data_IF_345300252017
#
_entry.id   IF_345300252017
#
_cell.length_a   1.000
_cell.length_b   1.000
_cell.length_c   1.000
_cell.angle_alpha   90.00
_cell.angle_beta   90.00
_cell.angle_gamma   90.00
#
_symmetry.space_group_name_H-M   'P 1'
#
loop_
_entity.id
_entity.type
_entity.pdbx_description
1 polymer ?
#
# COMPACT_ATOMS: atom_id res chain seq x y z
N UNK A 1 -17.10 -9.66 -0.51
CA UNK A 1 -15.92 -8.44 -0.73
C UNK A 1 -16.54 -8.35 -1.94
N UNK A 2 -17.71 -8.89 -3.18
CA UNK A 2 -18.19 -8.42 -4.27
C UNK A 2 -19.20 -7.41 -4.26
N UNK A 3 -18.80 -6.43 -5.37
CA UNK A 3 -19.69 -5.28 -5.25
C UNK A 3 -19.45 -4.14 -3.86
N UNK A 4 -18.40 -4.46 -3.54
CA UNK A 4 -18.07 -3.23 -2.90
C UNK A 4 -16.93 -2.35 -3.79
N UNK A 5 -17.50 -0.60 -3.09
CA UNK A 5 -16.76 0.44 -3.62
C UNK A 5 -15.80 0.45 -3.11
N UNK A 6 -14.94 0.81 -2.91
CA UNK A 6 -13.50 1.23 -2.41
C UNK A 6 -12.87 2.29 -3.11
N UNK A 7 -12.63 3.41 -2.06
CA UNK A 7 -11.58 4.71 -2.62
C UNK A 7 -10.08 4.61 -1.91
N UNK A 8 -9.71 4.49 -3.01
CA UNK A 8 -7.85 4.44 -2.47
C UNK A 8 -7.56 5.53 -3.02
N UNK A 9 -6.94 6.07 -2.15
CA UNK A 9 -6.06 7.88 -2.16
C UNK A 9 -4.92 7.22 -1.86
N UNK A 10 -3.88 8.14 -2.62
CA UNK A 10 -2.47 8.22 -1.73
C UNK A 10 -1.27 8.33 -3.06
N UNK A 11 0.04 7.92 -2.78
CA UNK A 11 0.66 8.29 -3.80
C UNK A 11 0.98 7.09 -4.09
N UNK A 12 0.50 7.52 -5.78
CA UNK A 12 0.38 6.65 -6.84
C UNK A 12 2.11 6.35 -7.73
N UNK A 13 2.50 4.81 -7.37
CA UNK A 13 4.10 4.51 -7.63
C UNK A 13 3.72 3.68 -8.98
N UNK A 14 4.85 4.33 -9.68
CA UNK A 14 5.74 3.13 -10.68
C UNK A 14 6.66 2.58 -9.94
N UNK A 15 6.27 1.09 -9.99
CA UNK A 15 7.43 0.56 -9.56
C UNK A 15 8.16 -0.08 -11.13
N UNK A 16 9.40 0.09 -11.71
CA UNK A 16 9.61 0.10 -13.01
C UNK A 16 10.80 -0.94 -12.53
N UNK A 17 10.59 -2.35 -12.93
CA UNK A 17 11.94 -3.25 -13.45
C UNK A 17 12.43 -3.13 -14.49
N UNK A 18 13.92 -3.16 -14.86
CA UNK A 18 14.79 -2.84 -15.89
C UNK A 18 15.65 -4.07 -15.75
N UNK A 19 15.63 -5.15 -16.73
CA UNK A 19 16.14 -6.37 -16.46
C UNK A 19 17.61 -6.28 -17.66
N UNK A 20 18.89 -6.50 -17.03
CA UNK A 20 19.60 -6.26 -17.54
C UNK A 20 20.66 -7.79 -17.68
N UNK A 21 21.84 -7.61 -18.87
CA UNK A 21 23.04 -8.69 -18.73
C UNK A 21 23.67 -8.10 -18.30
N UNK A 22 25.07 -8.12 -17.58
CA UNK A 22 25.88 -8.12 -17.27
C UNK A 22 26.72 -7.95 -17.98
N UNK A 23 27.52 -7.17 -19.73
CA UNK A 23 28.39 -7.37 -20.64
C UNK A 23 30.12 -7.36 -20.37
N UNK A 24 29.85 -6.20 -19.60
CA UNK A 24 31.95 -5.99 -19.23
C UNK A 24 31.60 -4.93 -18.40
N UNK A 25 32.85 -4.43 -17.38
CA UNK A 25 33.06 -3.33 -16.86
C UNK A 25 33.91 -2.01 -17.66
N UNK A 26 33.28 -0.73 -17.68
CA UNK A 26 32.64 0.30 -18.18
C UNK A 26 34.95 0.62 -18.65
N UNK A 27 35.02 1.05 -19.83
CA UNK A 27 36.40 1.20 -19.74
C UNK A 27 36.91 3.17 -19.10
N UNK A 28 35.58 3.39 -18.46
CA UNK A 28 35.22 5.08 -18.48
C UNK A 28 35.51 5.33 -16.60
N UNK A 29 35.00 4.31 -16.14
CA UNK A 29 34.73 4.09 -14.22
C UNK A 29 34.61 2.71 -14.38
N UNK A 30 34.60 2.56 -13.03
CA UNK A 30 35.21 1.06 -12.45
C UNK A 30 33.59 0.55 -12.41
N UNK A 31 32.44 0.57 -13.34
CA UNK A 31 30.82 0.84 -13.25
C UNK A 31 30.44 -0.85 -13.86
N UNK A 32 29.60 -1.31 -13.87
CA UNK A 32 28.94 -2.58 -14.67
C UNK A 32 28.33 -2.16 -15.74
N UNK A 33 28.63 -2.30 -17.17
CA UNK A 33 27.84 -2.09 -18.69
C UNK A 33 26.94 -3.45 -18.16
N UNK A 34 25.46 -2.82 -18.35
CA UNK A 34 24.33 -3.38 -18.78
C UNK A 34 23.84 -3.44 -19.85
N UNK A 35 23.30 -4.72 -20.11
CA UNK A 35 22.51 -4.86 -21.68
C UNK A 35 21.01 -4.61 -21.62
N UNK A 36 20.22 -3.95 -21.66
CA UNK A 36 19.05 -3.66 -21.44
C UNK A 36 18.26 -4.74 -22.13
N UNK A 37 17.32 -6.21 -21.34
CA UNK A 37 17.29 -7.15 -21.92
C UNK A 37 15.34 -6.29 -21.85
N UNK A 38 15.03 -6.15 -20.99
CA UNK A 38 13.78 -5.81 -20.52
C UNK A 38 13.31 -4.79 -19.71
N UNK A 39 12.04 -4.44 -19.70
CA UNK A 39 11.43 -3.61 -19.20
C UNK A 39 9.77 -4.03 -18.85
N UNK A 40 9.62 -3.51 -17.40
CA UNK A 40 8.51 -4.13 -17.04
C UNK A 40 7.97 -3.17 -15.96
N UNK A 41 6.81 -2.04 -16.05
CA UNK A 41 5.99 -1.66 -15.13
C UNK A 41 5.21 -2.06 -14.51
N UNK A 42 5.06 -2.07 -13.32
CA UNK A 42 4.06 -2.41 -12.55
C UNK A 42 3.35 -1.60 -11.20
N UNK A 43 2.20 -1.60 -10.53
CA UNK A 43 1.59 -1.25 -9.09
C UNK A 43 2.34 -0.99 -8.53
N UNK A 44 2.70 0.25 -8.02
CA UNK A 44 3.79 0.20 -6.51
C UNK A 44 3.23 1.21 -5.25
N UNK A 45 3.06 1.30 -4.36
CA UNK A 45 2.44 1.93 -3.65
C UNK A 45 0.92 2.05 -3.36
N UNK A 46 0.54 3.24 -3.20
CA UNK A 46 -1.17 3.12 -3.51
C UNK A 46 -1.82 2.35 -5.08
N UNK A 47 -1.09 2.79 -5.80
CA UNK A 47 -1.31 1.88 -6.92
C UNK A 47 -1.42 0.37 -6.99
N UNK A 48 -0.44 -0.23 -6.06
CA UNK A 48 -0.65 -1.37 -5.19
C UNK A 48 -1.48 -2.05 -4.79
N UNK A 49 -2.26 -1.11 -4.00
CA UNK A 49 -3.24 -1.44 -3.28
C UNK A 49 -4.66 -1.18 -4.25
N UNK A 50 -4.77 -0.40 -4.68
CA UNK A 50 -5.88 -0.63 -6.01
C UNK A 50 -5.81 -1.56 -6.64
N UNK A 51 -4.53 -2.53 -6.93
CA UNK A 51 -5.11 -3.48 -7.94
C UNK A 51 -4.63 -4.30 -7.39
N UNK A 52 -4.25 -4.70 -5.68
CA UNK A 52 -4.93 -5.82 -4.68
C UNK A 52 -6.49 -5.21 -4.09
N UNK A 53 -6.93 -4.25 -4.75
CA UNK A 53 -8.35 -4.18 -3.70
C UNK A 53 -9.33 -4.93 -5.08
N UNK A 54 -8.78 -4.52 -6.37
CA UNK A 54 -9.71 -5.02 -7.84
C UNK A 54 -9.34 -6.15 -7.81
N UNK A 55 -8.38 -6.83 -7.28
CA UNK A 55 -8.44 -7.95 -7.96
C UNK A 55 -8.72 -9.09 -6.67
N UNK A 56 -8.62 -8.68 -5.65
CA UNK A 56 -9.71 -9.06 -4.44
C UNK A 56 -11.28 -9.07 -4.98
N UNK A 57 -11.22 -8.32 -5.72
CA UNK A 57 -13.16 -8.51 -6.57
C UNK A 57 -13.98 -6.80 -6.13
N UNK A 58 -13.40 -5.87 -5.57
CA UNK A 58 -13.59 -4.50 -5.49
C UNK A 58 -14.17 -3.86 -6.51
N UNK A 59 -15.31 -2.74 -6.94
CA UNK A 59 -15.06 -1.46 -7.81
C UNK A 59 -14.44 -0.92 -6.94
N UNK A 60 -13.33 0.12 -7.75
CA UNK A 60 -12.07 0.53 -7.00
C UNK A 60 -12.39 1.69 -8.19
N UNK A 61 -11.99 2.81 -6.81
CA UNK A 61 -12.01 4.17 -7.02
C UNK A 61 -10.45 4.72 -7.02
N UNK A 62 -9.73 5.20 -7.87
CA UNK A 62 -8.23 5.38 -7.47
C UNK A 62 -8.37 7.12 -7.29
N UNK A 63 -7.69 7.48 -6.39
CA UNK A 63 -6.97 9.15 -6.39
C UNK A 63 -5.70 9.15 -5.90
N UNK A 64 -4.93 9.88 -6.84
CA UNK A 64 -3.59 10.22 -6.73
C UNK A 64 -2.98 11.33 -7.81
N UNK A 65 -1.79 11.69 -7.58
CA UNK A 65 -1.34 12.53 -8.10
C UNK A 65 -0.60 11.94 -9.60
N UNK A 66 -0.45 12.04 -10.41
CA UNK A 66 0.32 11.52 -11.23
C UNK A 66 1.41 12.72 -12.76
N UNK A 67 2.16 12.61 -13.15
CA UNK A 67 2.65 13.61 -14.11
C UNK A 67 2.63 13.46 -15.19
N UNK A 68 3.02 14.32 -16.24
CA UNK A 68 2.48 14.05 -17.81
C UNK A 68 3.82 13.37 -18.31
N UNK A 69 3.79 12.00 -18.28
CA UNK A 69 5.18 10.99 -18.68
C UNK A 69 4.08 9.65 -18.71
N UNK A 70 5.36 8.56 -19.53
CA UNK A 70 5.26 7.47 -20.00
C UNK A 70 4.65 6.64 -18.25
N UNK A 71 5.31 7.25 -17.44
CA UNK A 71 4.89 5.94 -16.07
C UNK A 71 3.42 6.57 -15.50
N UNK A 72 2.91 7.59 -15.87
CA UNK A 72 1.60 7.81 -15.86
C UNK A 72 0.99 7.07 -16.75
N UNK A 73 1.04 6.98 -18.37
CA UNK A 73 0.37 6.19 -19.02
C UNK A 73 0.06 4.74 -18.94
N UNK A 74 1.58 3.86 -18.28
CA UNK A 74 1.62 2.86 -18.01
C UNK A 74 0.62 2.56 -16.62
N UNK A 75 0.71 3.36 -15.64
CA UNK A 75 -0.07 3.23 -14.21
C UNK A 75 -1.66 3.08 -15.00
N UNK A 76 -1.82 4.43 -15.97
CA UNK A 76 -3.62 4.51 -16.30
C UNK A 76 -3.95 3.61 -17.48
N UNK A 77 -3.07 2.30 -17.74
CA UNK A 77 -3.30 1.13 -18.61
C UNK A 77 -3.53 0.01 -17.91
N UNK A 78 -2.51 -0.03 -16.85
CA UNK A 78 -2.68 -0.97 -15.43
C UNK A 78 -4.17 -1.05 -15.19
N UNK A 79 -4.99 0.32 -14.21
CA UNK A 79 -5.88 0.50 -13.93
C UNK A 79 -6.94 0.37 -14.82
N UNK A 80 -6.41 1.08 -16.28
CA UNK A 80 -8.04 0.45 -17.11
C UNK A 80 -7.97 -1.14 -17.06
N UNK A 81 -6.96 -1.69 -16.89
CA UNK A 81 -6.97 -3.43 -17.17
C UNK A 81 -8.10 -4.21 -16.30
N UNK A 82 -7.64 -3.29 -15.27
CA UNK A 82 -8.13 -3.98 -13.75
C UNK A 82 -10.06 -3.54 -13.45
N UNK A 83 -10.45 -2.74 -14.12
CA UNK A 83 -11.57 -2.22 -14.50
C UNK A 83 -11.88 -0.95 -13.13
N UNK A 84 -10.51 -0.27 -13.55
CA UNK A 84 -10.53 0.59 -11.88
C UNK A 84 -10.76 2.05 -12.57
N UNK A 85 -11.67 3.26 -12.05
CA UNK A 85 -12.04 3.89 -12.03
C UNK A 85 -11.33 5.21 -11.54
N UNK A 86 -10.70 5.45 -12.79
CA UNK A 86 -9.39 6.51 -13.09
C UNK A 86 -9.75 7.85 -12.90
N UNK A 87 -11.05 8.29 -12.80
CA UNK A 87 -11.49 10.06 -13.00
C UNK A 87 -10.72 10.46 -11.59
N UNK A 88 -10.26 10.25 -10.95
CA UNK A 88 -10.27 10.66 -9.33
C UNK A 88 -8.49 10.79 -9.44
N UNK A 89 -7.71 10.51 -10.87
CA UNK A 89 -5.79 10.89 -10.78
C UNK A 89 -6.03 12.29 -11.31
N UNK A 90 -5.26 12.83 -10.54
CA UNK A 90 -5.02 14.63 -11.17
C UNK A 90 -3.30 14.40 -11.48
N UNK A 91 -3.76 15.07 -12.64
CA UNK A 91 -2.35 15.19 -13.59
C UNK A 91 -1.71 16.54 -13.20
N UNK A 92 -0.71 16.26 -12.84
CA UNK A 92 0.51 17.45 -12.22
C UNK A 92 1.92 17.62 -13.30
N UNK A 93 1.38 18.76 -14.04
CA UNK A 93 3.24 18.43 -15.41
C UNK A 93 4.17 19.29 -14.49
N UNK A 94 3.96 19.74 -13.29
CA UNK A 94 5.35 20.16 -13.02
C UNK A 94 6.05 19.14 -11.90
N UNK A 95 5.55 17.74 -11.76
CA UNK A 95 6.35 16.72 -11.33
C UNK A 95 6.65 15.29 -12.28
N UNK A 96 7.12 14.91 -11.75
CA UNK A 96 7.60 13.34 -12.18
C UNK A 96 6.28 12.44 -11.90
N UNK A 97 5.67 11.30 -12.49
CA UNK A 97 4.96 10.55 -11.84
C UNK A 97 6.29 9.74 -10.50
N UNK A 98 5.60 9.63 -9.60
CA UNK A 98 6.45 9.19 -8.47
C UNK A 98 7.22 7.61 -9.11
N UNK A 99 8.11 6.93 -9.06
CA UNK A 99 8.93 6.21 -9.83
C UNK A 99 9.94 5.48 -8.89
N UNK A 100 9.95 4.19 -8.76
CA UNK A 100 11.23 3.03 -8.08
C UNK A 100 11.86 2.25 -9.13
N UNK A 101 12.81 2.84 -10.00
CA UNK A 101 13.38 1.82 -11.16
C UNK A 101 14.11 1.06 -10.11
N UNK A 102 14.35 -0.17 -10.45
CA UNK A 102 15.25 -1.69 -10.07
C UNK A 102 15.85 -2.19 -11.31
N UNK A 103 16.92 -1.90 -11.77
CA UNK A 103 17.55 -2.40 -12.30
C UNK A 103 18.48 -3.74 -11.91
N UNK A 104 17.77 -4.82 -12.56
CA UNK A 104 18.12 -6.40 -12.06
C UNK A 104 19.60 -6.86 -13.04
N UNK A 105 20.27 -7.90 -13.17
CA UNK A 105 21.09 -7.77 -13.43
C UNK A 105 21.67 -9.27 -12.98
N UNK A 106 22.56 -9.99 -13.64
CA UNK A 106 23.02 -11.16 -13.03
C UNK A 106 23.59 -11.83 -15.03
N UNK A 107 24.86 -12.62 -14.55
CA UNK A 107 25.94 -13.28 -16.00
C UNK A 107 25.11 -14.12 -16.03
N UNK A 108 25.31 -14.78 -17.00
CA UNK A 108 25.14 -16.16 -17.98
C UNK A 108 24.92 -17.49 -16.88
N UNK A 109 26.10 -17.30 -15.71
CA UNK A 109 25.98 -18.23 -14.72
C UNK A 109 25.84 -18.07 -13.27
N UNK A 110 25.26 -16.63 -13.25
CA UNK A 110 25.30 -15.80 -11.63
C UNK A 110 23.63 -15.90 -11.75
N UNK A 111 22.81 -15.84 -10.58
CA UNK A 111 21.86 -15.40 -10.43
C UNK A 111 21.73 -13.92 -10.08
N UNK A 112 20.56 -13.28 -11.04
CA UNK A 112 20.25 -12.14 -11.22
C UNK A 112 19.73 -11.35 -9.56
N UNK A 113 20.79 -10.15 -9.68
CA UNK A 113 20.41 -9.67 -8.26
C UNK A 113 19.97 -8.10 -8.81
N UNK A 114 19.17 -7.55 -7.90
CA UNK A 114 19.32 -6.15 -7.69
C UNK A 114 20.44 -5.38 -7.86
N UNK A 115 20.76 -4.81 -8.81
CA UNK A 115 22.21 -3.89 -8.77
C UNK A 115 22.28 -2.60 -8.03
N UNK A 116 20.83 -1.70 -8.49
CA UNK A 116 20.73 -0.13 -8.00
C UNK A 116 19.49 0.06 -8.40
N UNK A 117 18.65 1.04 -7.45
CA UNK A 117 16.95 1.48 -7.70
C UNK A 117 17.54 3.02 -7.56
N UNK A 118 16.73 3.32 -8.53
CA UNK A 118 16.68 5.06 -9.04
C UNK A 118 15.15 5.33 -8.84
N UNK A 119 15.47 6.30 -7.50
CA UNK A 119 13.93 7.22 -7.40
C UNK A 119 14.12 8.12 -8.46
N UNK A 120 12.41 8.35 -8.80
CA UNK A 120 12.12 9.62 -9.00
C UNK A 120 10.72 9.81 -8.56
N UNK A 121 11.13 11.47 -7.83
CA UNK A 121 9.31 11.58 -6.77
C UNK A 121 10.21 13.18 -6.84
N UNK A 122 8.68 13.88 -6.35
CA UNK A 122 8.52 15.30 -5.68
C UNK A 122 8.24 15.00 -4.38
N UNK A 123 9.11 16.41 -3.74
CA UNK A 123 9.13 16.34 -2.70
C UNK A 123 8.45 17.80 -2.05
N UNK A 124 8.40 18.39 -3.24
CA UNK A 124 7.46 19.93 -2.68
C UNK A 124 5.93 19.78 -2.41
N UNK A 125 5.61 20.45 -2.36
CA UNK A 125 3.99 20.73 -1.90
C UNK A 125 3.24 20.88 -3.00
N UNK A 126 2.15 20.44 -2.87
CA UNK A 126 1.20 20.63 -3.95
C UNK A 126 0.89 21.98 -4.20
N UNK A 127 0.69 22.66 -5.85
CA UNK A 127 0.58 23.77 -5.40
C UNK A 127 -1.03 24.00 -5.90
N UNK A 128 -1.66 25.20 -5.08
CA UNK A 128 -2.96 25.75 -4.56
C UNK A 128 -3.68 25.13 -5.82
N UNK A 129 -3.29 24.94 -7.20
CA UNK A 129 -4.45 24.88 -7.81
C UNK A 129 -4.97 23.21 -8.47
N UNK A 130 -3.47 22.52 -7.86
CA UNK A 130 -3.79 21.23 -7.73
C UNK A 130 -4.30 20.32 -6.89
N UNK A 131 -3.89 21.17 -5.75
CA UNK A 131 -4.91 20.72 -4.27
C UNK A 131 -6.34 21.06 -4.18
N UNK A 132 -6.53 21.96 -4.94
CA UNK A 132 -7.89 21.99 -4.99
C UNK A 132 -8.61 21.39 -6.37
N UNK A 133 -7.67 20.76 -7.54
CA UNK A 133 -8.50 19.45 -8.45
C UNK A 133 -8.65 18.51 -7.47
N UNK A 134 -7.77 18.06 -6.48
CA UNK A 134 -7.43 17.24 -5.86
C UNK A 134 -9.20 16.84 -4.54
N UNK A 135 -8.97 17.90 -4.35
CA UNK A 135 -10.19 18.04 -2.98
C UNK A 135 -11.25 18.23 -3.97
N UNK A 136 -11.59 18.63 -4.93
CA UNK A 136 -12.88 18.41 -5.83
C UNK A 136 -13.35 17.16 -6.22
N UNK A 137 -12.10 16.48 -6.89
CA UNK A 137 -12.32 14.62 -6.69
C UNK A 137 -12.53 13.90 -5.51
N UNK A 138 -11.85 14.31 -4.83
CA UNK A 138 -12.54 13.59 -3.40
C UNK A 138 -13.77 14.02 -3.02
N UNK A 139 -14.39 14.85 -3.25
CA UNK A 139 -15.56 15.31 -2.84
C UNK A 139 -16.78 14.76 -3.88
N UNK A 140 -16.62 14.61 -4.91
CA UNK A 140 -17.09 13.95 -5.92
C UNK A 140 -17.18 12.66 -5.66
N UNK A 141 -16.37 11.59 -5.34
CA UNK A 141 -16.19 10.06 -5.00
C UNK A 141 -16.48 9.88 -3.92
N UNK A 142 -16.59 10.42 -2.77
CA UNK A 142 -16.50 9.73 -1.48
C UNK A 142 -18.20 9.57 -1.09
N UNK A 143 -19.28 10.14 -2.07
CA UNK A 143 -20.70 9.92 -1.90
C UNK A 143 -20.99 8.48 -2.48
N UNK A 144 -19.90 7.81 -3.49
CA UNK A 144 -19.95 6.37 -4.25
C UNK A 144 -19.56 5.59 -3.38
N UNK A 145 -18.76 5.83 -2.10
CA UNK A 145 -17.78 4.34 -1.80
C UNK A 145 -18.50 3.79 -0.67
N UNK A 146 -18.39 2.57 -0.12
CA UNK A 146 -18.17 1.68 1.18
C UNK A 146 -17.21 2.11 1.56
N UNK A 147 -16.41 2.10 1.41
CA UNK A 147 -15.35 1.85 2.34
C UNK A 147 -13.73 2.79 1.47
N UNK A 148 -12.70 3.56 2.59
CA UNK A 148 -11.42 4.22 1.97
C UNK A 148 -10.34 3.80 2.87
N UNK A 149 -9.00 3.55 2.05
CA UNK A 149 -8.18 3.31 2.40
C UNK A 149 -6.75 4.79 1.69
N UNK A 150 -5.98 4.75 2.89
CA UNK A 150 -5.53 6.19 2.68
C UNK A 150 -4.06 5.44 2.91
N UNK A 151 -3.27 5.51 1.95
CA UNK A 151 -1.67 5.26 1.32
C UNK A 151 -0.85 6.21 1.15
N UNK A 152 -0.18 6.21 2.75
CA UNK A 152 0.61 7.73 2.36
C UNK A 152 2.36 7.59 2.48
N UNK A 153 2.88 7.29 1.54
CA UNK A 153 4.48 6.74 1.09
C UNK A 153 5.35 8.10 1.79
N UNK A 154 4.73 9.78 2.01
CA UNK A 154 5.27 10.62 2.14
C UNK A 154 5.58 11.77 1.06
N UNK A 155 5.18 11.35 0.11
CA UNK A 155 5.21 12.39 -1.43
C UNK A 155 3.96 13.40 -1.16
N UNK A 156 3.22 13.09 -0.31
CA UNK A 156 2.31 14.28 -0.22
C UNK A 156 1.16 14.58 -0.78
N UNK A 157 0.58 13.54 -2.05
CA UNK A 157 -0.77 13.50 -2.14
C UNK A 157 -1.78 14.11 -0.95
N UNK A 158 -1.53 13.13 0.24
CA UNK A 158 -2.59 13.21 0.84
C UNK A 158 -2.30 14.75 2.22
N UNK A 159 -2.86 15.99 1.69
CA UNK A 159 -2.51 16.81 2.44
C UNK A 159 -3.59 17.10 3.68
N UNK A 160 -3.50 17.86 4.60
CA UNK A 160 -3.95 18.32 5.42
C UNK A 160 -5.66 18.39 5.21
N UNK A 161 -5.75 19.17 4.42
CA UNK A 161 -7.29 19.62 3.88
C UNK A 161 -7.53 18.17 3.38
N UNK A 162 -6.96 17.17 1.74
CA UNK A 162 -7.38 15.89 2.36
C UNK A 162 -7.80 15.26 3.11
N UNK A 163 -7.10 14.67 4.42
CA UNK A 163 -7.70 14.24 4.96
C UNK A 163 -8.49 14.78 6.45
N UNK A 164 -8.67 15.66 6.15
CA UNK A 164 -10.10 16.45 7.63
C UNK A 164 -11.17 15.88 6.33
N UNK A 165 -10.81 16.52 4.84
CA UNK A 165 -12.28 15.88 4.40
C UNK A 165 -12.49 14.34 4.56
N UNK A 166 -11.90 13.80 4.27
CA UNK A 166 -12.23 12.32 4.51
C UNK A 166 -12.57 11.88 5.70
N UNK A 167 -11.79 11.93 6.35
CA UNK A 167 -12.05 11.77 7.90
C UNK A 167 -13.49 12.46 8.33
N UNK A 168 -13.95 13.42 7.95
CA UNK A 168 -15.11 14.29 8.17
C UNK A 168 -16.31 13.42 7.55
N UNK A 169 -16.02 13.43 6.20
CA UNK A 169 -16.94 12.53 5.60
C UNK A 169 -17.19 11.07 6.03
N UNK A 170 -16.33 10.42 6.66
CA UNK A 170 -16.34 8.93 6.48
C UNK A 170 -16.94 8.92 8.17
N UNK A 171 -16.47 9.68 9.45
CA UNK A 171 -17.14 9.78 10.34
C UNK A 171 -18.73 10.16 10.30
N UNK A 172 -19.27 11.27 9.43
CA UNK A 172 -20.82 11.73 9.22
C UNK A 172 -21.52 10.27 8.81
N UNK A 173 -20.66 9.52 7.62
CA UNK A 173 -21.10 8.40 7.08
C UNK A 173 -21.41 7.48 7.61
N UNK A 174 -20.46 6.70 8.51
CA UNK A 174 -19.98 5.94 9.26
C UNK A 174 -19.16 4.41 8.03
N UNK A 175 -18.36 5.43 7.41
CA UNK A 175 -18.24 4.47 6.15
C UNK A 175 -16.74 4.42 6.96
N UNK A 176 -16.14 2.76 7.15
CA UNK A 176 -15.17 2.11 7.50
C UNK A 176 -13.66 3.00 7.05
N UNK A 177 -12.76 3.28 7.35
CA UNK A 177 -11.64 3.93 6.84
C UNK A 177 -10.32 3.33 7.25
N UNK A 178 -9.23 3.19 6.59
CA UNK A 178 -7.97 2.53 6.79
C UNK A 178 -7.01 3.55 6.15
N UNK A 179 -5.48 3.94 7.41
CA UNK A 179 -4.18 4.41 6.87
C UNK A 179 -3.60 3.66 7.22
N UNK A 180 -2.05 3.35 5.67
CA UNK A 180 -1.08 3.15 6.44
C UNK A 180 -0.16 4.37 5.84
N UNK A 181 0.85 4.81 6.88
CA UNK A 181 1.72 6.43 6.82
C UNK A 181 2.88 5.99 7.23
N UNK A 182 3.65 6.08 5.95
CA UNK A 182 5.11 5.63 6.55
C UNK A 182 5.92 6.24 7.50
N UNK A 183 5.78 7.75 7.45
CA UNK A 183 6.43 8.60 8.26
C UNK A 183 5.82 9.62 8.97
N UNK A 184 4.12 9.72 8.64
CA UNK A 184 3.20 10.57 9.61
C UNK A 184 1.82 10.31 10.09
N UNK A 185 2.00 8.94 10.55
CA UNK A 185 1.03 8.66 10.82
C UNK A 185 -0.07 9.62 12.06
N UNK A 186 1.16 10.00 12.78
CA UNK A 186 0.79 11.17 14.05
C UNK A 186 -0.50 12.14 13.49
N UNK A 187 -0.41 11.99 12.23
CA UNK A 187 -1.25 12.95 11.76
C UNK A 187 -2.55 12.71 11.39
N UNK A 188 -3.05 11.40 11.07
CA UNK A 188 -4.01 10.69 11.02
C UNK A 188 -5.14 10.83 12.23
N UNK A 189 -5.30 11.44 12.69
CA UNK A 189 -6.47 11.74 13.82
C UNK A 189 -8.09 11.38 13.01
N UNK A 190 -8.89 11.12 13.82
CA UNK A 190 -10.08 10.80 13.26
C UNK A 190 -10.31 9.55 12.20
N UNK A 191 -9.98 8.58 11.44
CA UNK A 191 -9.84 7.70 11.13
C UNK A 191 -9.89 6.17 12.15
N UNK A 192 -10.78 5.41 11.44
CA UNK A 192 -11.01 4.14 12.23
C UNK A 192 -9.77 3.43 12.25
N UNK A 193 -9.37 2.87 11.66
CA UNK A 193 -8.09 1.96 11.69
C UNK A 193 -7.25 2.68 11.06
N UNK A 194 -5.55 2.07 11.39
CA UNK A 194 -4.43 2.17 10.89
C UNK A 194 -3.21 1.18 10.84
N UNK A 195 -2.67 0.78 9.92
CA UNK A 195 -1.87 -0.61 9.68
C UNK A 195 -0.58 0.29 10.12
N UNK A 196 0.32 -0.35 10.46
CA UNK A 196 1.89 0.03 10.50
C UNK A 196 2.79 -1.49 10.46
N UNK A 197 3.77 -1.31 10.12
CA UNK A 197 4.62 -2.66 10.27
C UNK A 197 5.48 -2.14 12.18
N UNK A 198 6.03 -3.36 12.50
CA UNK A 198 6.79 -3.32 13.35
C UNK A 198 8.00 -2.06 13.62
N UNK A 199 8.89 -2.03 12.45
CA UNK A 199 9.78 -0.76 12.35
C UNK A 199 9.03 0.63 12.71
N UNK A 200 7.47 0.86 11.52
CA UNK A 200 7.25 2.00 11.49
C UNK A 200 6.82 2.34 12.94
N UNK A 201 6.08 1.24 13.47
CA UNK A 201 5.65 1.63 14.95
C UNK A 201 6.81 2.08 16.03
N UNK A 202 8.17 1.31 15.86
CA UNK A 202 8.96 1.72 16.71
C UNK A 202 9.39 3.29 16.21
N UNK A 203 9.88 3.58 14.80
CA UNK A 203 9.81 4.90 14.72
C UNK A 203 8.80 5.84 15.37
N UNK A 204 7.49 5.68 15.48
CA UNK A 204 6.34 6.58 15.87
C UNK A 204 6.93 6.64 17.68
N UNK A 205 7.06 5.62 18.09
CA UNK A 205 6.67 5.51 19.82
C UNK A 205 8.51 6.08 20.02
N UNK A 206 9.01 6.25 19.07
CA UNK A 206 10.88 6.41 19.36
C UNK A 206 11.89 5.25 19.82
N UNK A 207 11.51 4.26 20.17
CA UNK A 207 12.23 3.30 20.57
C UNK A 207 12.13 1.57 19.71
N UNK A 208 12.82 0.80 19.67
CA UNK A 208 13.04 -0.50 18.70
C UNK A 208 12.13 -1.28 20.20
N UNK A 209 11.13 -2.37 19.11
CA UNK A 209 10.17 -3.35 19.73
C UNK A 209 10.73 -4.62 20.17
N UNK A 210 11.14 -4.96 21.30
CA UNK A 210 12.15 -5.80 21.18
C UNK A 210 11.67 -7.24 21.74
N UNK A 211 10.38 -6.80 22.38
CA UNK A 211 9.24 -8.47 22.75
C UNK A 211 8.21 -7.80 22.84
N UNK A 212 7.03 -8.52 23.08
CA UNK A 212 5.80 -8.58 23.09
C UNK A 212 4.80 -7.84 23.72
N UNK A 213 5.89 -6.84 25.22
CA UNK A 213 5.39 -5.88 26.16
C UNK A 213 5.62 -4.63 25.05
N UNK A 214 6.92 -4.61 24.52
CA UNK A 214 7.23 -3.22 24.05
C UNK A 214 6.34 -2.90 22.54
N UNK A 215 5.67 -4.15 21.97
CA UNK A 215 4.69 -3.49 20.91
C UNK A 215 3.29 -3.64 21.33
N UNK A 216 2.76 -4.21 22.46
CA UNK A 216 1.33 -3.73 23.37
C UNK A 216 1.81 -1.97 23.72
N UNK A 217 2.53 -2.08 24.36
CA UNK A 217 2.55 -0.47 24.80
C UNK A 217 2.89 0.42 23.48
N UNK A 218 3.85 -0.13 22.38
CA UNK A 218 3.32 0.81 21.11
C UNK A 218 2.43 1.00 20.55
N UNK A 219 1.64 -0.34 20.22
CA UNK A 219 0.09 -0.17 19.97
C UNK A 219 -0.76 0.19 20.70
N UNK A 220 -1.30 0.45 21.96
CA UNK A 220 -1.78 1.02 22.47
C UNK A 220 -1.93 2.30 22.99
N UNK A 221 -0.41 2.58 22.76
CA UNK A 221 -0.29 4.32 22.52
C UNK A 221 -0.50 5.34 21.34
N UNK A 222 0.18 4.10 20.14
CA UNK A 222 -0.92 4.44 18.92
C UNK A 222 -2.05 4.50 18.88
N UNK A 223 -2.86 4.04 19.39
CA UNK A 223 -4.11 3.83 19.72
C UNK A 223 -5.12 5.31 20.19
N UNK A 224 -4.55 4.99 21.29
CA UNK A 224 -4.90 6.08 22.10
C UNK A 224 -4.66 7.47 21.68
N UNK A 225 -3.25 7.63 21.23
CA UNK A 225 -2.43 9.08 20.61
C UNK A 225 -3.92 9.33 19.64
N UNK A 226 -3.63 8.45 18.33
CA UNK A 226 -5.16 8.64 17.68
C UNK A 226 -6.81 8.55 17.41
N UNK A 227 -6.67 7.63 18.75
CA UNK A 227 -8.29 8.06 19.23
C UNK A 227 -9.21 6.77 18.04
N UNK A 228 -8.56 5.79 17.68
CA UNK A 228 -8.92 5.09 16.46
C UNK A 228 -9.73 3.93 17.25
N UNK A 229 -10.23 3.35 16.12
CA UNK A 229 -11.07 1.99 16.89
C UNK A 229 -10.18 0.70 16.79
N UNK A 230 -9.17 0.54 15.63
CA UNK A 230 -7.96 -0.25 16.06
C UNK A 230 -6.70 0.38 15.36
N UNK A 231 -5.40 -0.96 15.64
CA UNK A 231 -4.82 -0.66 15.10
C UNK A 231 -4.17 -2.00 14.89
N UNK A 232 -3.47 -2.43 13.58
CA UNK A 232 -3.32 -3.17 12.69
C UNK A 232 -1.59 -3.36 12.86
N UNK A 233 -0.65 -4.26 12.96
CA UNK A 233 0.71 -4.55 13.10
C UNK A 233 1.48 -5.01 12.20
N UNK A 234 2.00 -5.16 11.55
CA UNK A 234 2.30 -6.69 10.57
C UNK A 234 3.84 -6.86 11.15
N UNK A 235 4.08 -7.63 11.31
CA UNK A 235 5.46 -8.41 11.65
C UNK A 235 6.35 -9.43 11.42
N UNK A 236 6.21 -9.22 9.79
CA UNK A 236 6.80 -10.41 8.96
C UNK A 236 6.83 -11.64 9.80
N UNK A 237 7.58 -12.74 9.92
CA UNK A 237 7.77 -13.94 10.13
C UNK A 237 6.61 -14.28 11.15
N UNK A 238 6.48 -13.33 12.33
CA UNK A 238 5.50 -13.14 13.41
C UNK A 238 4.16 -13.04 13.15
N UNK A 239 3.78 -13.19 11.92
CA UNK A 239 2.48 -12.03 11.67
C UNK A 239 1.64 -10.84 11.64
N UNK A 240 0.92 -11.16 12.47
CA UNK A 240 0.04 -9.46 12.73
C UNK A 240 -0.46 -10.07 13.90
N UNK A 241 -0.32 -8.15 14.62
CA UNK A 241 -0.97 -7.96 15.84
C UNK A 241 -2.29 -6.84 15.14
N UNK A 242 -3.72 -6.84 16.53
CA UNK A 242 -4.64 -6.35 16.08
C UNK A 242 -4.95 -5.98 17.67
N UNK A 243 -4.99 -4.27 18.02
CA UNK A 243 -5.31 -3.71 18.76
C UNK A 243 -6.71 -2.92 18.54
N UNK A 244 -7.86 -3.35 19.58
CA UNK A 244 -8.52 -2.92 19.30
C UNK A 244 -9.20 -1.39 20.72
N UNK A 245 -9.81 -0.88 20.21
CA UNK A 245 -10.74 0.70 21.22
C UNK A 245 -11.09 -0.22 22.31
N UNK A 246 -11.92 -1.66 22.62
CA UNK A 246 -12.01 -2.03 24.14
C UNK A 246 -11.23 -2.63 24.26
N UNK A 247 -10.34 -2.72 24.38
CA UNK A 247 -8.82 -3.36 24.58
C UNK A 247 -8.41 -4.84 24.37
N UNK A 248 -9.23 -5.36 23.49
CA UNK A 248 -9.01 -6.69 23.05
C UNK A 248 -7.56 -5.98 22.30
N UNK A 249 -6.83 -7.69 22.59
CA UNK A 249 -5.53 -7.35 21.39
C UNK A 249 -5.47 -9.16 20.80
N UNK A 250 -5.28 -9.17 19.69
CA UNK A 250 -5.30 -10.30 19.03
C UNK A 250 -4.14 -10.34 18.12
N UNK A 251 -2.75 -11.69 18.85
CA UNK A 251 -1.91 -11.77 17.56
C UNK A 251 -2.25 -12.98 16.82
N UNK A 252 -2.00 -13.02 15.83
CA UNK A 252 -2.75 -13.60 14.23
C UNK A 252 -1.08 -14.25 13.92
N UNK A 253 -0.91 -15.10 14.06
CA UNK A 253 0.02 -15.68 13.80
C UNK A 253 0.56 -15.86 11.93
N UNK A 254 1.69 -16.00 11.42
CA UNK A 254 1.68 -16.46 10.35
C UNK A 254 0.73 -17.27 9.61
N UNK A 255 -0.01 -17.29 8.21
CA UNK A 255 -0.91 -18.29 7.81
C UNK A 255 -0.10 -19.50 7.34
N UNK A 256 1.14 -19.15 7.00
CA UNK A 256 1.87 -20.46 6.45
C UNK A 256 3.47 -20.42 6.26
N UNK A 257 3.93 -21.10 6.72
CA UNK A 257 5.91 -21.00 7.10
C UNK A 257 6.02 -21.10 6.28
N UNK A 258 5.83 -21.45 4.62
CA UNK A 258 6.47 -22.00 3.20
C UNK A 258 7.45 -20.73 2.69
N UNK A 259 8.44 -20.76 1.84
CA UNK A 259 9.56 -20.35 1.88
C UNK A 259 8.62 -18.38 1.14
N UNK A 260 9.05 -17.92 1.66
CA UNK A 260 9.18 -16.28 1.00
C UNK A 260 9.86 -15.61 -0.13
N UNK A 261 9.58 -15.48 -0.94
CA UNK A 261 10.04 -15.28 -1.93
C UNK A 261 10.22 -13.62 -2.22
N UNK A 262 9.54 -12.54 -1.61
CA UNK A 262 9.56 -11.34 -2.02
C UNK A 262 8.54 -10.46 -0.76
N UNK A 263 8.60 -10.04 -0.11
CA UNK A 263 7.77 -9.01 1.17
C UNK A 263 7.20 -7.71 0.62
N UNK A 264 7.96 -7.66 -0.82
CA UNK A 264 7.65 -6.09 -1.24
C UNK A 264 5.65 -6.06 -1.68
N UNK A 265 5.23 -5.07 -1.20
CA UNK A 265 3.69 -5.03 -1.75
C UNK A 265 2.66 -5.66 -0.42
N UNK A 266 3.44 -6.77 0.25
CA UNK A 266 2.40 -7.76 0.84
C UNK A 266 1.62 -6.51 2.32
N UNK A 267 2.40 -5.19 2.59
CA UNK A 267 1.55 -4.56 3.21
C UNK A 267 0.12 -3.97 2.80
N UNK A 268 0.77 -3.53 1.79
CA UNK A 268 -0.95 -2.86 0.46
C UNK A 268 -1.42 -4.03 0.15
N UNK A 269 -1.07 -5.21 0.25
CA UNK A 269 -2.53 -6.50 0.07
C UNK A 269 -3.05 -6.58 1.32
N UNK A 270 -2.48 -6.39 2.38
CA UNK A 270 -2.69 -6.44 4.06
C UNK A 270 -4.05 -5.73 3.85
N UNK A 271 -3.83 -4.14 3.89
CA UNK A 271 -4.49 -3.22 4.13
C UNK A 271 -5.62 -3.12 2.87
N UNK A 272 -5.53 -3.36 1.74
CA UNK A 272 -6.75 -3.65 0.71
C UNK A 272 -8.06 -4.87 1.35
N UNK A 273 -7.19 -6.14 1.52
CA UNK A 273 -7.88 -7.30 1.94
C UNK A 273 -8.30 -7.11 3.50
N UNK A 274 -7.76 -5.98 4.53
CA UNK A 274 -8.48 -5.75 5.80
C UNK A 274 -10.27 -5.19 5.60
N UNK A 275 -9.76 -4.04 4.71
CA UNK A 275 -10.36 -2.87 4.44
C UNK A 275 -11.78 -3.44 3.84
N UNK A 276 -11.72 -4.46 2.76
CA UNK A 276 -12.49 -5.47 2.04
C UNK A 276 -13.28 -6.17 3.17
N UNK A 277 -12.67 -6.92 4.34
CA UNK A 277 -13.50 -7.81 5.03
C UNK A 277 -14.23 -7.31 5.88
N UNK A 278 -13.93 -5.66 6.35
CA UNK A 278 -14.43 -4.45 6.84
C UNK A 278 -15.84 -4.71 6.60
N UNK A 279 -15.55 -3.84 5.39
CA UNK A 279 -16.67 -3.50 4.30
C UNK A 279 -17.54 -4.18 4.34
N UNK A 280 -17.21 -5.32 4.10
CA UNK A 280 -18.23 -6.70 4.00
C UNK A 280 -18.85 -7.26 5.19
N UNK A 281 -18.79 -6.21 6.52
CA UNK A 281 -19.27 -6.81 7.38
C UNK A 281 -18.41 -7.72 8.56
N UNK A 282 -17.41 -8.05 8.16
CA UNK A 282 -16.53 -8.97 8.96
C UNK A 282 -16.32 -8.23 10.44
N UNK A 283 -15.98 -8.63 11.75
CA UNK A 283 -15.60 -8.61 13.01
C UNK A 283 -13.88 -8.09 12.46
N UNK A 284 -13.30 -7.37 13.42
CA UNK A 284 -11.72 -6.75 12.67
C UNK A 284 -11.25 -7.51 13.23
N UNK A 285 -11.08 -8.82 14.32
CA UNK A 285 -10.66 -9.50 14.53
C UNK A 285 -10.28 -10.77 13.58
N UNK A 286 -11.55 -10.96 12.50
CA UNK A 286 -11.64 -11.98 11.12
C UNK A 286 -11.11 -11.13 10.09
N UNK A 287 -11.05 -10.11 10.43
CA UNK A 287 -10.64 -8.91 9.07
C UNK A 287 -8.89 -9.56 9.07
N UNK A 288 -8.47 -8.95 10.35
CA UNK A 288 -6.99 -8.79 10.52
C UNK A 288 -6.39 -10.81 9.76
N UNK A 289 -7.10 -11.70 10.27
CA UNK A 289 -7.26 -13.22 9.86
C UNK A 289 -7.06 -13.21 8.25
N UNK A 290 -7.97 -12.52 7.36
CA UNK A 290 -8.23 -12.85 6.07
C UNK A 290 -6.83 -11.98 5.55
N UNK A 291 -6.67 -10.88 5.98
CA UNK A 291 -5.33 -9.98 5.57
C UNK A 291 -4.39 -10.33 5.51
N UNK A 292 -4.12 -11.17 6.90
CA UNK A 292 -3.18 -12.48 7.13
C UNK A 292 -2.91 -13.42 5.88
N UNK A 293 -3.75 -14.27 5.43
CA UNK A 293 -3.94 -15.02 4.74
C UNK A 293 -3.35 -14.33 3.21
N UNK A 294 -4.47 -13.19 3.21
CA UNK A 294 -3.90 -12.79 2.04
C UNK A 294 -2.26 -12.04 1.48
N UNK A 295 -1.69 -11.53 2.58
CA UNK A 295 -0.27 -10.93 2.69
C UNK A 295 0.52 -12.32 2.48
N UNK A 296 0.40 -13.83 3.17
CA UNK A 296 0.68 -14.72 3.09
C UNK A 296 0.78 -15.34 1.41
N UNK A 297 -0.28 -14.88 0.82
CA UNK A 297 0.16 -15.31 -0.66
C UNK A 297 0.30 -14.41 -1.04
N UNK A 298 0.30 -12.71 -1.16
CA UNK A 298 1.79 -12.22 -1.88
C UNK A 298 3.27 -12.48 -1.17
N UNK A 299 3.43 -12.69 -0.43
CA UNK A 299 4.97 -12.50 -0.40
C UNK A 299 5.80 -14.28 -1.33
N UNK A 300 4.89 -14.98 -1.25
CA UNK A 300 5.30 -16.18 -2.08
C UNK A 300 5.31 -16.12 -4.24
N UNK A 301 4.73 -14.66 -3.76
CA UNK A 301 5.33 -13.94 -5.66
C UNK A 301 6.37 -13.37 -5.65
N UNK A 302 7.07 -13.05 -6.94
CA UNK A 302 7.95 -12.35 -7.02
C UNK A 302 7.50 -10.86 -7.24
N UNK A 303 8.13 -10.06 -7.02
CA UNK A 303 8.09 -8.40 -7.08
C UNK A 303 6.42 -7.97 -6.23
N UNK A 304 6.37 -6.65 -6.55
CA UNK A 304 4.81 -6.39 -6.30
C UNK A 304 3.88 -6.93 -7.17
N UNK A 305 3.12 -7.94 -6.57
CA UNK A 305 2.26 -8.54 -6.95
C UNK A 305 0.90 -8.16 -6.39
N UNK A 306 -0.16 -8.97 -7.00
CA UNK A 306 -1.48 -8.70 -6.23
C UNK A 306 -2.02 -10.36 -5.89
N UNK A 307 -3.24 -10.46 -5.07
CA UNK A 307 -3.68 -11.52 -5.08
C UNK A 307 -5.29 -11.47 -5.50
N UNK A 308 -5.60 -12.40 -6.26
CA UNK A 308 -7.05 -12.67 -6.30
C UNK A 308 -8.33 -12.93 -5.59
N UNK A 309 -9.66 -12.49 -5.65
CA UNK A 309 -10.33 -13.53 -4.74
C UNK A 309 -10.74 -15.24 -4.80
N UNK A 310 -10.25 -15.84 -5.85
CA UNK A 310 -10.07 -17.36 -6.27
C UNK A 310 -8.89 -17.94 -5.30
N UNK A 311 -7.50 -17.11 -5.12
CA UNK A 311 -6.47 -17.07 -4.52
C UNK A 311 -6.39 -17.82 -2.96
N UNK A 312 -7.26 -16.75 -2.39
CA UNK A 312 -7.79 -15.75 -1.20
C UNK A 312 -8.78 -17.29 -0.85
N UNK A 313 -9.93 -17.10 -1.67
CA UNK A 313 -10.93 -18.01 -1.25
C UNK A 313 -10.31 -20.04 -1.08
N UNK A 314 -9.60 -20.40 -2.18
CA UNK A 314 -8.95 -21.10 -2.14
C UNK A 314 -7.75 -21.68 -0.56
N UNK A 315 -6.95 -20.80 -0.28
CA UNK A 315 -6.47 -20.51 0.68
C UNK A 315 -7.34 -20.86 1.97
N UNK A 316 -8.00 -20.05 2.30
CA UNK A 316 -9.38 -20.03 3.56
C UNK A 316 -10.08 -21.21 3.76
N UNK A 317 -10.07 -22.19 2.61
CA UNK A 317 -10.91 -23.52 2.37
C UNK A 317 -9.60 -24.49 3.07
N UNK A 318 -8.36 -24.59 2.62
CA UNK A 318 -7.09 -25.50 3.26
C UNK A 318 -7.05 -25.02 4.60
N UNK A 319 -6.86 -23.74 5.33
CA UNK A 319 -6.07 -23.53 6.38
C UNK A 319 -7.90 -24.11 7.68
N UNK A 320 -9.01 -24.19 7.34
CA UNK A 320 -10.65 -24.98 8.08
C UNK A 320 -9.91 -26.45 8.54
#
# INVERSE_FOLDING_TARGET
MHEKKILVIGDIVADVYVDGRISRISREAPVLILEKAGEKVVAGGAANVVANAATLGAEVYAIGIIGDDAHAESLRNIFKELGVHIEGLVRDKSRPTISKTRIIAGGRATVSQQIVRIDSESKEPLSKKVEAELLAKIDKILPKVDGIVMSDYGSGTITANARKLITRYAGKKKIPNIVDSRYNIGDFEGVDYVKQNDSELGNFVGYPLNDVTDLIGAGTKLLTKLNVDGVLITRGEMGMSLFERNGATHHIPVSDMSEVYDVSGAGDTCIAAFLLALTAGAAPAVAARIANFAAGIAVRKLGTSTVSAAELISTLERAR
#
